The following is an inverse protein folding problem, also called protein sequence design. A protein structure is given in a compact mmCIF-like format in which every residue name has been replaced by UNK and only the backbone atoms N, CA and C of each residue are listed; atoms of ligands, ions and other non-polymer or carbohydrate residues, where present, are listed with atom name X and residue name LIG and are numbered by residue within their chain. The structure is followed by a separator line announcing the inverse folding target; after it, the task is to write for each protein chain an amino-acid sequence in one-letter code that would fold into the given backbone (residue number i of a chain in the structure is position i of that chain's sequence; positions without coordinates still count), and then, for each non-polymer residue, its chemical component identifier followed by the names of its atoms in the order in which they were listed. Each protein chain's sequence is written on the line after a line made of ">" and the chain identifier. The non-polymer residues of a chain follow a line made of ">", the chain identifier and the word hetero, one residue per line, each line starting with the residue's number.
data_IF_351432606125
#
_entry.id   IF_351432606125
#
_cell.length_a   1.000
_cell.length_b   1.000
_cell.length_c   1.000
_cell.angle_alpha   90.00
_cell.angle_beta   90.00
_cell.angle_gamma   90.00
#
_symmetry.space_group_name_H-M   'P 1'
#
loop_
_entity.id
_entity.type
_entity.pdbx_description
1 polymer ?
#
# COMPACT_ATOMS: atom_id res chain seq x y z
N UNK A 1 17.68 -16.78 -14.32
CA UNK A 1 16.79 -14.95 -14.50
C UNK A 1 15.92 -14.56 -13.39
N UNK A 2 15.27 -15.17 -12.82
CA UNK A 2 14.26 -14.77 -11.84
C UNK A 2 14.48 -13.79 -10.73
N UNK A 3 15.89 -13.77 -10.42
CA UNK A 3 16.34 -12.84 -9.35
C UNK A 3 16.66 -11.26 -10.05
N UNK A 4 16.95 -11.08 -11.32
CA UNK A 4 16.85 -9.46 -11.68
C UNK A 4 15.35 -9.36 -12.08
N UNK A 5 14.32 -9.91 -11.94
CA UNK A 5 13.01 -9.38 -12.36
C UNK A 5 12.19 -9.05 -10.90
N UNK A 6 12.34 -9.86 -10.05
CA UNK A 6 12.14 -9.64 -8.77
C UNK A 6 12.67 -7.79 -7.87
N UNK A 7 14.21 -7.78 -8.10
CA UNK A 7 14.97 -6.95 -7.86
C UNK A 7 14.67 -5.60 -8.31
N UNK A 8 14.11 -5.44 -10.27
CA UNK A 8 13.54 -4.45 -11.07
C UNK A 8 12.01 -4.44 -10.01
N UNK A 9 11.27 -5.30 -10.12
CA UNK A 9 9.63 -5.03 -9.24
C UNK A 9 9.81 -4.72 -7.79
N UNK A 10 10.84 -5.01 -7.26
CA UNK A 10 11.08 -4.38 -5.62
C UNK A 10 11.75 -3.10 -5.70
N UNK A 11 12.46 -2.52 -6.65
CA UNK A 11 12.77 -1.08 -6.42
C UNK A 11 11.44 -0.10 -7.21
N UNK A 12 11.07 -0.65 -7.89
CA UNK A 12 9.61 -0.06 -8.91
C UNK A 12 8.23 0.20 -7.66
N UNK A 13 8.28 -1.25 -6.69
CA UNK A 13 7.18 -0.81 -5.37
C UNK A 13 8.18 0.34 -4.55
N UNK A 14 9.17 0.40 -4.33
CA UNK A 14 10.05 1.02 -3.38
C UNK A 14 9.47 2.90 -3.74
N UNK A 15 9.77 2.46 -5.09
CA UNK A 15 9.98 4.19 -5.42
C UNK A 15 8.23 4.48 -5.62
N UNK A 16 7.61 3.70 -5.92
CA UNK A 16 6.26 4.08 -5.24
C UNK A 16 5.46 4.10 -4.44
N UNK A 17 6.24 3.27 -3.30
CA UNK A 17 5.20 3.06 -1.92
C UNK A 17 5.87 5.35 -1.35
N UNK A 18 7.68 5.20 -1.49
CA UNK A 18 7.26 6.50 -1.34
C UNK A 18 6.87 7.72 -1.95
N UNK A 19 6.71 7.70 -3.11
CA UNK A 19 5.99 8.66 -3.78
C UNK A 19 4.50 8.50 -3.47
N UNK A 20 3.82 7.44 -3.16
CA UNK A 20 2.49 7.56 -2.58
C UNK A 20 2.39 8.45 -1.22
N UNK A 21 3.63 8.16 -0.49
CA UNK A 21 3.43 8.65 1.09
C UNK A 21 3.98 9.81 1.02
N UNK A 22 3.99 10.23 0.35
CA UNK A 22 4.66 11.99 0.12
C UNK A 22 3.61 12.30 -0.21
N UNK A 23 2.34 12.04 -1.05
CA UNK A 23 1.52 12.78 -1.45
C UNK A 23 0.77 12.13 -0.52
N UNK A 24 0.17 11.16 0.10
CA UNK A 24 -0.24 11.14 1.51
C UNK A 24 -0.25 11.91 2.25
N UNK A 25 1.15 12.18 3.24
CA UNK A 25 1.26 13.24 3.77
C UNK A 25 1.25 14.81 3.69
N UNK A 26 1.06 15.44 2.26
CA UNK A 26 0.58 16.44 1.60
C UNK A 26 -0.52 16.90 2.04
N UNK A 27 -1.25 15.68 1.98
CA UNK A 27 -2.94 15.38 1.89
C UNK A 27 -3.17 15.72 3.14
N UNK A 28 -3.03 15.05 3.88
CA UNK A 28 -3.24 14.83 5.99
C UNK A 28 -2.78 15.93 6.18
N UNK A 29 -1.80 17.09 5.81
CA UNK A 29 -1.63 18.47 5.80
C UNK A 29 -2.68 19.44 5.61
N UNK A 30 -3.55 18.80 4.43
CA UNK A 30 -4.27 19.74 3.80
C UNK A 30 -5.61 19.31 4.56
N UNK A 31 -6.09 18.19 4.53
CA UNK A 31 -7.50 17.73 4.24
C UNK A 31 -7.84 17.17 6.18
N UNK A 32 -9.23 17.69 6.94
CA UNK A 32 -9.40 17.51 7.92
C UNK A 32 -10.22 15.96 8.14
N UNK A 33 -10.35 15.35 6.84
CA UNK A 33 -11.05 14.23 6.94
C UNK A 33 -10.71 13.61 5.35
N UNK A 34 -10.13 12.05 5.19
CA UNK A 34 -9.78 11.63 3.54
C UNK A 34 -10.96 11.93 2.85
N UNK A 35 -10.43 12.89 1.54
CA UNK A 35 -11.31 12.94 0.34
C UNK A 35 -11.06 11.83 -0.26
N UNK A 36 -12.43 11.26 -1.14
CA UNK A 36 -12.53 10.15 -1.89
C UNK A 36 -10.97 9.82 -2.80
N UNK A 37 -10.18 10.68 -2.88
CA UNK A 37 -8.96 10.52 -3.43
C UNK A 37 -7.74 10.23 -2.85
N UNK A 38 -7.70 10.79 -1.77
CA UNK A 38 -6.78 10.27 -1.14
C UNK A 38 -6.93 9.23 -0.20
N UNK A 39 -7.91 8.64 -0.06
CA UNK A 39 -8.50 7.21 0.49
C UNK A 39 -8.17 6.22 -0.54
N UNK A 40 -8.06 7.14 -2.24
CA UNK A 40 -7.60 5.66 -3.54
C UNK A 40 -5.98 5.72 -3.48
N UNK A 41 -5.16 6.98 -2.47
CA UNK A 41 -3.81 6.88 -2.57
C UNK A 41 -3.20 6.19 -1.65
N UNK A 42 -4.04 6.21 -0.25
CA UNK A 42 -4.14 4.71 0.86
C UNK A 42 -4.30 3.59 0.45
N UNK A 43 -5.26 3.19 -0.33
CA UNK A 43 -5.41 2.14 -1.14
C UNK A 43 -4.27 1.59 -1.58
N UNK A 44 -3.74 2.17 -2.66
CA UNK A 44 -2.40 1.87 -3.94
C UNK A 44 -1.41 1.80 -2.89
N UNK A 45 -1.22 2.44 -1.90
CA UNK A 45 -0.18 2.25 -0.73
C UNK A 45 0.14 0.92 0.03
N UNK A 46 -1.54 0.35 0.31
CA UNK A 46 -1.45 -0.81 0.83
C UNK A 46 -1.13 -1.41 0.18
N UNK A 47 -1.79 -1.63 -0.89
CA UNK A 47 -1.59 -2.56 -1.73
C UNK A 47 -0.14 -2.70 -2.30
N UNK A 48 0.81 -1.80 -2.53
CA UNK A 48 2.03 -1.51 -3.41
C UNK A 48 3.19 -2.09 -1.57
N UNK A 49 2.83 -2.06 -0.90
CA UNK A 49 3.45 -2.46 0.82
C UNK A 49 3.24 -4.18 0.84
N UNK A 50 1.73 -4.38 0.78
CA UNK A 50 1.59 -6.18 0.68
C UNK A 50 2.44 -6.82 -0.67
N UNK A 51 2.43 -5.96 -1.75
CA UNK A 51 3.40 -7.04 -2.98
C UNK A 51 4.63 -6.94 -3.06
N UNK A 52 5.26 -5.56 -2.22
CA UNK A 52 6.68 -5.58 -1.56
C UNK A 52 7.15 -6.52 -0.92
N UNK A 53 6.35 -6.76 0.29
CA UNK A 53 6.42 -8.06 1.43
C UNK A 53 5.92 -9.32 0.83
N UNK A 54 5.35 -9.79 -0.25
CA UNK A 54 5.61 -10.87 -0.93
C UNK A 54 6.70 -11.02 -1.46
N UNK A 55 7.26 -9.92 -2.31
CA UNK A 55 8.45 -10.19 -3.09
C UNK A 55 9.85 -10.32 -2.13
N UNK A 56 10.48 -9.89 -0.84
CA UNK A 56 11.53 -9.73 0.12
C UNK A 56 11.61 -10.92 0.44
N UNK A 57 12.82 -11.30 0.06
CA UNK A 57 13.34 -13.31 1.19
C UNK A 57 13.06 -12.81 2.49
N UNK A 58 12.75 -13.79 3.17
CA UNK A 58 13.10 -13.68 4.86
C UNK A 58 14.29 -14.39 5.02
N UNK A 59 15.00 -14.01 5.83
CA UNK A 59 16.36 -15.07 6.25
C UNK A 59 16.01 -15.95 7.52
N UNK A 60 14.48 -15.97 7.75
CA UNK A 60 14.11 -17.19 9.49
C UNK A 60 12.71 -17.46 8.96
N UNK A 61 12.41 -18.67 10.01
CA UNK A 61 10.90 -18.75 9.67
C UNK A 61 9.91 -17.46 10.24
N UNK A 62 10.57 -16.56 11.26
CA UNK A 62 9.80 -15.68 12.21
C UNK A 62 9.53 -14.70 11.23
N UNK A 63 11.12 -14.15 10.92
CA UNK A 63 10.66 -12.88 9.93
C UNK A 63 9.80 -12.86 8.62
N UNK A 64 10.29 -14.02 8.30
CA UNK A 64 8.71 -14.89 7.02
C UNK A 64 7.37 -14.91 8.07
N UNK A 65 7.22 -15.24 9.11
CA UNK A 65 5.61 -15.32 9.62
C UNK A 65 5.05 -13.72 10.03
N UNK A 66 6.43 -13.17 10.10
CA UNK A 66 5.95 -11.78 10.47
C UNK A 66 5.67 -10.79 9.05
N UNK A 67 6.60 -11.28 8.53
CA UNK A 67 6.49 -10.54 6.72
C UNK A 67 4.38 -10.86 6.12
N UNK A 68 3.98 -12.27 6.39
CA UNK A 68 2.92 -12.54 5.81
C UNK A 68 1.83 -12.22 6.99
N UNK A 69 2.07 -11.57 8.15
CA UNK A 69 1.01 -10.99 8.71
C UNK A 69 1.21 -9.67 8.49
N UNK A 70 2.05 -9.24 8.38
CA UNK A 70 2.38 -7.22 8.09
C UNK A 70 1.72 -7.34 6.32
N UNK A 71 1.64 -8.47 5.42
CA UNK A 71 1.10 -8.33 4.57
C UNK A 71 -0.28 -8.59 4.25
N UNK A 72 -0.61 -9.19 4.97
CA UNK A 72 -2.07 -9.46 5.14
C UNK A 72 -2.84 -8.52 6.34
N UNK A 73 -2.43 -7.82 6.44
CA UNK A 73 -2.70 -6.37 7.28
C UNK A 73 -2.90 -5.03 6.11
N UNK A 74 -1.61 -4.92 5.53
CA UNK A 74 -1.56 -4.54 4.29
C UNK A 74 -3.19 -4.48 3.07
N UNK A 75 -3.58 -5.45 3.12
CA UNK A 75 -4.23 -5.95 2.34
C UNK A 75 -5.46 -5.78 3.26
N UNK A 76 -5.56 -6.45 4.12
CA UNK A 76 -6.97 -5.38 4.66
C UNK A 76 -7.54 -4.09 4.62
N UNK A 77 -6.41 -3.54 4.98
CA UNK A 77 -6.19 -2.00 4.60
C UNK A 77 -6.73 -1.54 3.54
N UNK A 78 -6.21 -1.80 2.42
CA UNK A 78 -6.05 -1.78 1.23
C UNK A 78 -7.76 -1.91 0.86
N UNK A 79 -8.40 -2.78 1.76
CA UNK A 79 -9.97 -2.99 1.05
C UNK A 79 -10.70 -1.60 1.42
N UNK A 80 -10.23 -1.91 3.00
CA UNK A 80 -11.01 -0.66 3.81
C UNK A 80 -11.09 0.71 3.41
N UNK A 81 -9.67 0.88 2.58
CA UNK A 81 -9.81 2.60 1.81
C UNK A 81 -10.29 2.09 0.62
N UNK A 82 -10.07 1.34 -0.22
CA UNK A 82 -11.01 1.09 -1.38
C UNK A 82 -12.55 1.18 -1.17
N UNK A 83 -12.95 0.64 -0.25
CA UNK A 83 -14.13 0.60 0.03
C UNK A 83 -15.10 2.26 0.66
N UNK A 84 -14.02 2.82 1.21
CA UNK A 84 -14.44 3.93 1.99
C UNK A 84 -14.04 5.06 0.63
N UNK A 85 -13.29 4.56 -0.03
CA UNK A 85 -12.86 5.88 -1.48
C UNK A 85 -14.25 5.42 -2.38
N UNK A 86 -15.36 4.05 -2.62
CA UNK A 86 -16.37 3.98 -3.18
C UNK A 86 -17.69 4.99 -2.50
N UNK A 87 -17.43 4.63 -1.00
CA UNK A 87 -18.43 5.38 -0.27
C UNK A 87 -18.66 6.42 -0.74
N UNK A 88 -17.80 7.39 -0.71
CA UNK A 88 -17.29 8.99 -0.76
C UNK A 88 -17.75 9.39 -2.17
N UNK A 89 -17.70 8.57 -3.07
CA UNK A 89 -18.23 8.73 -4.44
C UNK A 89 -19.60 8.71 -4.68
N UNK A 90 -20.15 7.60 -4.35
CA UNK A 90 -21.65 7.06 -4.20
C UNK A 90 -22.40 8.29 -3.14
N UNK A 91 -22.19 8.63 -1.88
CA UNK A 91 -22.92 8.88 -1.40
C UNK A 91 -22.75 10.60 -1.65
N UNK A 92 -21.85 10.95 -2.64
CA UNK A 92 -21.85 12.66 -3.05
C UNK A 92 -22.62 13.09 -4.04
N UNK A 93 -23.68 11.79 -4.86
CA UNK A 93 -25.16 12.00 -5.28
C UNK A 93 -26.50 12.64 -4.29
#
# INVERSE_FOLDING_TARGET
>A
MQHHDHQKQCYALITETTRLQEQIQDRAEREATPSAHTCRLLGRYHDAMAQLLALRPAHDAEAKARQVRTGQQHKAEAGEWWARAKALVEGVS
#
